data_IF_243254768609
#
_entry.id   IF_243254768609
#
_cell.length_a   1.000
_cell.length_b   1.000
_cell.length_c   1.000
_cell.angle_alpha   90.00
_cell.angle_beta   90.00
_cell.angle_gamma   90.00
#
_symmetry.space_group_name_H-M   'P 1'
#
loop_
_entity.id
_entity.type
_entity.pdbx_description
1 polymer ?
#
# COMPACT_ATOMS: atom_id res chain seq x y z
N UNK A 1 -6.98 8.90 14.23
CA UNK A 1 -6.36 10.67 14.19
C UNK A 1 -6.41 11.28 15.12
N UNK A 2 -7.99 10.96 15.94
CA UNK A 2 -8.22 11.73 17.53
C UNK A 2 -6.93 11.06 18.58
N UNK A 3 -6.37 9.90 18.17
CA UNK A 3 -5.38 9.75 19.25
C UNK A 3 -4.21 10.43 19.15
N UNK A 4 -3.60 10.72 17.74
CA UNK A 4 -2.59 11.46 16.92
C UNK A 4 -2.87 12.83 17.72
N UNK A 5 -4.09 13.64 17.49
CA UNK A 5 -4.29 15.03 18.27
C UNK A 5 -4.05 14.93 19.60
N UNK A 6 -4.53 13.76 20.50
CA UNK A 6 -4.54 14.18 21.68
C UNK A 6 -2.91 13.74 22.19
N UNK A 7 -2.14 12.99 21.27
CA UNK A 7 -0.74 12.82 22.06
C UNK A 7 0.35 13.91 21.09
N UNK A 8 -0.64 15.00 20.90
CA UNK A 8 0.60 16.37 20.23
C UNK A 8 0.99 15.59 18.82
N UNK A 9 0.67 14.98 18.12
CA UNK A 9 1.39 14.27 16.90
C UNK A 9 0.74 14.93 15.94
N UNK A 10 1.50 15.37 14.88
CA UNK A 10 1.13 15.61 13.21
C UNK A 10 1.72 15.18 12.28
N UNK A 11 1.84 14.15 12.64
CA UNK A 11 2.43 13.40 11.49
C UNK A 11 1.88 11.48 12.06
N UNK A 12 1.07 10.71 10.65
CA UNK A 12 0.76 9.40 11.43
C UNK A 12 1.42 8.35 10.21
N UNK A 13 2.02 7.68 10.54
CA UNK A 13 2.83 6.43 9.57
C UNK A 13 2.09 5.31 9.52
N UNK A 14 2.00 5.32 8.40
CA UNK A 14 0.65 3.98 7.88
C UNK A 14 1.61 2.37 7.22
N UNK A 15 1.12 1.51 7.59
CA UNK A 15 2.22 0.08 7.18
C UNK A 15 2.20 0.23 5.68
N UNK A 16 1.56 0.53 4.97
CA UNK A 16 0.90 0.33 3.35
C UNK A 16 2.60 -0.01 2.68
N UNK A 17 2.68 -1.23 2.34
CA UNK A 17 4.28 -2.24 1.58
C UNK A 17 3.75 -1.31 -0.35
N UNK A 18 4.85 -2.07 -1.10
CA UNK A 18 4.55 -1.65 -2.33
C UNK A 18 3.42 -2.76 -2.68
N UNK A 19 3.28 -3.32 -2.42
CA UNK A 19 2.25 -4.96 -2.94
C UNK A 19 1.06 -4.01 -2.68
N UNK A 20 0.72 -3.61 -1.82
CA UNK A 20 -0.73 -2.76 -0.95
C UNK A 20 -0.98 -1.91 -2.31
N UNK A 21 0.32 -0.91 -2.20
CA UNK A 21 -0.05 0.23 -3.92
C UNK A 21 -0.67 -0.34 -5.66
N UNK A 22 0.26 -1.19 -5.68
CA UNK A 22 -0.17 -2.32 -6.66
C UNK A 22 -1.60 -2.72 -6.88
N UNK A 23 -2.12 -3.47 -5.73
CA UNK A 23 -3.36 -3.86 -5.61
C UNK A 23 -3.92 -3.12 -5.61
N UNK A 24 -4.13 -1.84 -4.85
CA UNK A 24 -4.98 -0.94 -5.23
C UNK A 24 -5.30 -0.07 -5.66
N UNK A 25 -3.86 0.32 -6.81
CA UNK A 25 -3.98 1.10 -8.56
C UNK A 25 -4.79 -0.24 -9.20
N UNK A 26 -4.78 -1.46 -9.17
CA UNK A 26 -5.32 -2.61 -10.17
C UNK A 26 -7.02 -2.26 -9.70
N UNK A 27 -7.71 -2.39 -8.73
CA UNK A 27 -8.57 -1.92 -7.86
C UNK A 27 -9.06 -1.24 -8.83
N UNK A 28 -8.61 0.13 -8.69
CA UNK A 28 -9.19 1.31 -9.33
C UNK A 28 -9.33 1.61 -10.72
N UNK A 29 -8.17 0.39 -10.89
CA UNK A 29 -8.57 0.55 -12.57
C UNK A 29 -9.45 -0.44 -12.87
N UNK A 30 -9.58 -1.74 -12.54
CA UNK A 30 -10.37 -3.03 -12.70
C UNK A 30 -12.12 -2.39 -12.56
N UNK A 31 -12.41 -2.03 -11.24
CA UNK A 31 -13.72 -1.74 -10.47
C UNK A 31 -13.75 -0.50 -10.91
N UNK A 32 -13.47 0.46 -10.63
CA UNK A 32 -13.83 1.61 -10.73
C UNK A 32 -13.70 2.46 -12.24
N UNK A 33 -12.87 1.97 -12.39
CA UNK A 33 -12.36 2.92 -14.34
C UNK A 33 -11.13 4.33 -13.93
N UNK A 34 -10.78 3.82 -12.65
CA UNK A 34 -9.88 5.42 -12.52
C UNK A 34 -8.50 4.65 -12.12
N UNK A 35 -7.69 6.07 -12.33
CA UNK A 35 -6.20 6.02 -12.58
C UNK A 35 -5.81 6.34 -10.43
N UNK A 36 -5.76 5.66 -9.77
CA UNK A 36 -5.00 6.28 -8.57
C UNK A 36 -4.73 5.18 -8.06
N UNK A 37 -3.54 5.45 -6.88
CA UNK A 37 -3.90 4.54 -5.86
C UNK A 37 -3.22 5.66 -4.45
N UNK A 38 -2.71 4.95 -3.43
CA UNK A 38 -2.00 5.52 -2.25
C UNK A 38 -1.14 6.65 -2.21
N UNK A 39 -0.72 7.75 -2.07
CA UNK A 39 0.12 8.40 -1.75
C UNK A 39 1.07 8.50 -1.24
N UNK A 40 2.37 8.54 -1.37
CA UNK A 40 3.45 8.30 -0.11
C UNK A 40 3.42 9.36 0.70
N UNK A 41 2.39 10.60 0.59
CA UNK A 41 2.29 11.82 1.26
C UNK A 41 0.91 12.04 1.42
N UNK A 42 0.10 11.99 2.19
CA UNK A 42 -1.24 12.65 2.39
C UNK A 42 -1.57 13.51 3.39
N UNK A 43 -1.52 15.21 3.43
CA UNK A 43 -2.00 15.92 4.47
C UNK A 43 -3.64 15.90 4.12
N UNK A 44 -4.17 16.51 5.78
CA UNK A 44 -5.55 15.97 6.03
C UNK A 44 -5.31 17.65 6.46
N UNK A 45 -6.47 18.39 5.77
CA UNK A 45 -6.73 19.26 6.10
C UNK A 45 -7.50 19.70 7.61
N UNK A 46 -8.42 19.08 7.70
CA UNK A 46 -9.35 19.18 9.08
C UNK A 46 -8.74 18.50 10.75
N UNK A 47 -8.21 17.92 10.06
CA UNK A 47 -7.14 17.43 11.68
C UNK A 47 -5.14 17.99 11.64
N UNK A 48 -5.21 18.44 10.18
CA UNK A 48 -4.12 19.43 9.85
C UNK A 48 -2.74 18.26 10.34
N UNK A 49 -3.30 16.84 9.99
CA UNK A 49 -1.81 15.98 10.47
C UNK A 49 -1.75 15.28 8.98
N UNK A 50 -0.60 15.03 8.76
CA UNK A 50 0.34 14.68 7.89
C UNK A 50 0.15 12.95 7.46
N UNK A 51 -0.82 12.27 7.07
CA UNK A 51 -0.11 10.79 6.63
C UNK A 51 1.40 10.20 5.97
N UNK A 52 1.79 9.67 6.23
CA UNK A 52 3.26 9.08 5.98
C UNK A 52 3.07 7.46 5.61
N UNK A 53 3.74 6.85 4.19
CA UNK A 53 3.41 5.46 3.96
C UNK A 53 4.98 5.14 3.98
N UNK A 54 6.04 5.16 5.24
CA UNK A 54 7.16 4.40 4.79
C UNK A 54 7.60 3.78 3.30
N UNK A 55 6.70 2.52 4.23
CA UNK A 55 6.81 1.53 3.00
C UNK A 55 6.64 0.97 2.00
N UNK A 56 5.85 2.26 1.49
CA UNK A 56 5.59 2.40 -0.16
C UNK A 56 6.57 1.65 -1.16
N UNK A 57 8.18 2.04 -0.75
CA UNK A 57 8.55 1.19 -2.13
C UNK A 57 9.28 -0.40 -1.52
N UNK A 58 8.44 -1.07 -0.48
CA UNK A 58 9.12 -2.04 -0.14
C UNK A 58 7.92 -3.54 -0.52
N UNK A 59 8.56 -4.01 -0.82
CA UNK A 59 7.45 -5.27 -1.06
C UNK A 59 7.47 -6.22 0.02
N UNK A 60 6.69 -6.44 -0.12
CA UNK A 60 5.68 -7.42 0.89
C UNK A 60 6.48 -8.21 1.66
N UNK A 61 7.44 -9.31 0.64
CA UNK A 61 8.03 -10.50 0.96
C UNK A 61 9.34 -9.79 1.93
N UNK A 62 9.44 -8.93 1.37
CA UNK A 62 10.62 -7.87 2.26
C UNK A 62 10.57 -7.33 3.66
N UNK A 63 9.02 -7.54 3.86
CA UNK A 63 9.05 -6.98 5.14
C UNK A 63 8.59 -8.33 5.83
N UNK A 64 7.78 -9.53 5.45
CA UNK A 64 7.69 -10.83 6.01
C UNK A 64 9.29 -11.87 6.02
N UNK A 65 10.37 -11.20 5.63
CA UNK A 65 11.41 -11.51 5.50
C UNK A 65 12.34 -11.03 7.04
N UNK A 66 12.07 -9.63 6.89
CA UNK A 66 12.51 -9.05 8.20
C UNK A 66 11.74 -9.49 9.14
N UNK A 67 10.30 -9.23 9.62
CA UNK A 67 9.79 -10.36 10.72
C UNK A 67 10.27 -11.15 10.85
N UNK A 68 10.22 -12.61 10.29
CA UNK A 68 10.93 -13.57 10.62
C UNK A 68 12.41 -13.28 10.88
N UNK A 69 13.06 -13.01 10.39
CA UNK A 69 14.56 -13.09 10.80
C UNK A 69 14.84 -12.30 12.00
N UNK A 70 14.34 -11.02 12.87
CA UNK A 70 14.26 -10.24 13.98
C UNK A 70 12.98 -11.30 14.89
N UNK A 71 12.42 -12.19 14.71
CA UNK A 71 11.21 -12.78 15.51
C UNK A 71 10.35 -11.93 16.20
N UNK A 72 9.83 -11.17 15.22
CA UNK A 72 9.05 -10.19 15.63
C UNK A 72 7.32 -11.46 15.38
N UNK A 73 6.59 -10.86 16.68
CA UNK A 73 5.60 -10.75 16.08
C UNK A 73 4.85 -10.33 15.83
N UNK A 74 3.64 -11.25 15.01
CA UNK A 74 2.52 -10.31 14.15
C UNK A 74 1.25 -10.98 14.24
N UNK A 75 0.10 -9.56 15.01
CA UNK A 75 -0.80 -9.61 15.27
C UNK A 75 -1.56 -10.39 13.98
N UNK A 76 -2.37 -11.40 13.67
CA UNK A 76 -3.68 -11.92 12.99
C UNK A 76 -4.35 -10.45 12.90
N UNK A 77 -4.72 -10.69 11.45
CA UNK A 77 -5.84 -9.62 10.94
C UNK A 77 -7.37 -10.38 11.67
N UNK A 78 -7.99 -9.01 12.25
CA UNK A 78 -8.88 -10.02 13.03
C UNK A 78 -10.42 -9.01 12.42
N UNK A 79 -10.03 -8.56 11.20
CA UNK A 79 -11.15 -7.42 10.49
C UNK A 79 -11.30 -8.14 8.97
N UNK A 80 -12.41 -9.12 8.86
CA UNK A 80 -12.82 -10.21 7.67
C UNK A 80 -13.58 -9.30 6.76
N UNK A 81 -13.80 -7.80 7.15
CA UNK A 81 -14.46 -7.36 6.30
C UNK A 81 -14.19 -6.07 5.25
N UNK A 82 -12.83 -5.97 5.46
CA UNK A 82 -12.03 -5.04 5.23
C UNK A 82 -11.64 -4.98 3.96
N UNK A 83 -12.68 -5.49 2.79
CA UNK A 83 -12.24 -5.75 1.24
C UNK A 83 -10.92 -6.62 0.76
N UNK A 84 -10.68 -7.54 1.83
CA UNK A 84 -9.81 -8.43 1.38
C UNK A 84 -9.94 -9.75 0.26
N UNK A 85 -10.84 -9.69 0.54
CA UNK A 85 -11.54 -11.12 -1.39
C UNK A 85 -10.92 -10.23 -2.58
N UNK A 86 -11.37 -8.80 -2.79
CA UNK A 86 -11.06 -8.26 -3.91
C UNK A 86 -9.18 -7.85 -3.95
N UNK A 87 -8.94 -7.83 -2.80
CA UNK A 87 -7.30 -7.24 -2.88
C UNK A 87 -6.56 -8.97 -2.98
N UNK A 88 -6.77 -9.81 -2.36
CA UNK A 88 -6.37 -11.02 -2.56
C UNK A 88 -6.85 -11.94 -4.16
N UNK A 89 -7.95 -11.21 -4.74
CA UNK A 89 -7.89 -11.08 -6.24
C UNK A 89 -6.54 -10.69 -7.12
N UNK A 90 -6.69 -9.63 -6.66
CA UNK A 90 -5.56 -8.93 -7.37
C UNK A 90 -3.76 -9.52 -6.95
N UNK A 91 -3.95 -9.72 -5.95
CA UNK A 91 -2.74 -10.53 -5.78
C UNK A 91 -2.46 -11.79 -6.27
N UNK A 92 -3.42 -12.64 -6.24
CA UNK A 92 -3.73 -13.73 -7.28
C UNK A 92 -3.17 -13.51 -8.77
N UNK A 93 -4.33 -12.56 -8.98
CA UNK A 93 -3.86 -12.29 -11.00
C UNK A 93 -2.42 -11.34 -10.43
N UNK A 94 -1.92 -10.32 -9.95
CA UNK A 94 -0.52 -10.66 -10.30
C UNK A 94 0.90 -11.49 -9.77
N UNK A 95 0.24 -12.64 -9.12
CA UNK A 95 1.27 -13.51 -9.54
C UNK A 95 0.97 -14.08 -10.40
N UNK A 96 0.25 -14.73 -11.13
CA UNK A 96 -0.02 -15.43 -12.22
C UNK A 96 0.51 -14.50 -13.49
N UNK A 97 0.40 -13.16 -13.34
CA UNK A 97 0.86 -12.46 -14.52
C UNK A 97 2.42 -12.11 -14.02
N UNK A 98 2.97 -12.21 -13.38
CA UNK A 98 4.50 -12.69 -13.15
C UNK A 98 5.41 -13.58 -13.53
N UNK A 99 4.48 -14.61 -13.91
CA UNK A 99 5.23 -15.77 -14.35
C UNK A 99 5.11 -15.77 -15.81
N UNK A 100 3.77 -15.02 -16.60
CA UNK A 100 4.00 -14.43 -18.02
C UNK A 100 5.05 -13.48 -18.17
N UNK A 101 4.99 -12.72 -17.25
CA UNK A 101 5.48 -10.90 -17.35
C UNK A 101 6.65 -10.99 -15.96
N UNK A 102 8.08 -11.23 -16.22
CA UNK A 102 8.53 -11.26 -15.13
C UNK A 102 8.53 -9.80 -14.38
N UNK A 103 8.63 -8.69 -15.07
CA UNK A 103 8.91 -7.43 -15.08
C UNK A 103 7.81 -6.00 -14.85
N UNK A 104 6.55 -7.16 -14.75
CA UNK A 104 4.97 -6.26 -14.09
C UNK A 104 5.22 -6.15 -13.21
N UNK A 105 5.85 -5.89 -12.23
CA UNK A 105 5.39 -5.41 -10.85
C UNK A 105 6.80 -3.63 -11.27
N UNK A 106 7.53 -4.24 -11.52
CA UNK A 106 8.65 -3.39 -11.93
C UNK A 106 7.83 -2.29 -12.85
N UNK A 107 7.24 -2.86 -13.84
CA UNK A 107 6.73 -1.81 -14.89
C UNK A 107 5.44 -1.18 -14.49
N UNK A 108 4.71 -1.93 -13.34
CA UNK A 108 3.77 -0.87 -13.41
C UNK A 108 4.18 0.06 -11.80
N UNK A 109 4.56 -0.03 -10.94
CA UNK A 109 5.25 0.43 -10.11
C UNK A 109 6.37 1.68 -10.92
N UNK A 110 6.82 1.42 -11.59
CA UNK A 110 7.43 2.78 -12.33
C UNK A 110 6.49 3.65 -13.11
N UNK A 111 5.42 2.81 -13.91
CA UNK A 111 3.93 3.97 -14.77
C UNK A 111 3.59 4.85 -13.58
N UNK A 112 3.36 4.23 -11.92
CA UNK A 112 3.24 4.88 -11.19
C UNK A 112 3.88 6.18 -10.85
N UNK A 113 5.23 6.01 -10.33
CA UNK A 113 5.83 7.13 -10.01
C UNK A 113 6.44 8.14 -11.32
N UNK A 114 6.14 7.34 -12.62
CA UNK A 114 6.22 8.88 -13.73
C UNK A 114 5.43 9.87 -14.18
N UNK A 115 4.13 9.06 -13.85
CA UNK A 115 2.56 9.35 -14.20
C UNK A 115 1.71 9.89 -13.05
N UNK A 116 1.91 9.31 -11.94
CA UNK A 116 0.77 10.13 -10.95
C UNK A 116 1.48 11.56 -9.98
N UNK A 117 0.53 12.51 -10.35
CA UNK A 117 1.29 13.73 -9.68
C UNK A 117 1.89 13.52 -8.15
N UNK A 118 1.16 12.93 -7.63
CA UNK A 118 1.21 12.64 -5.76
C UNK A 118 2.96 11.84 -5.46
N UNK A 119 3.39 11.47 -6.62
CA UNK A 119 4.35 10.35 -6.55
C UNK A 119 6.11 11.37 -7.04
N UNK A 120 5.50 12.29 -7.91
CA UNK A 120 6.50 12.96 -8.07
C UNK A 120 7.07 14.14 -7.07
#
# INVERSE_FOLDING_TARGET
>A
NSIAIREGCNKIALGHNQDDVLETFLLNLFYTGSIGTFAPVSFMDRSKITLIRPLVFTPEKENRRFVRKNNLTVMAKVCPMDGTSKREDMKQLMFSLSKNIPMIRANLFGAILRNLPEWK
#
